data_IF_008461316275
#
_entry.id   IF_008461316275
#
_cell.length_a   1.000
_cell.length_b   1.000
_cell.length_c   1.000
_cell.angle_alpha   90.00
_cell.angle_beta   90.00
_cell.angle_gamma   90.00
#
_symmetry.space_group_name_H-M   'P 1'
#
loop_
_entity.id
_entity.type
_entity.pdbx_description
1 polymer ?
#
# COMPACT_ATOMS: atom_id res chain seq x y z
N UNK A 1 6.75 -8.43 16.14
CA UNK A 1 7.58 -7.22 16.47
C UNK A 1 7.40 -5.85 15.83
N UNK A 2 8.82 -5.24 16.36
CA UNK A 2 9.38 -4.51 15.20
C UNK A 2 9.91 -4.78 13.77
N UNK A 3 9.96 -4.33 12.98
CA UNK A 3 10.30 -4.91 11.74
C UNK A 3 11.57 -4.38 11.61
N UNK A 4 12.41 -4.96 11.28
CA UNK A 4 14.35 -4.48 11.08
C UNK A 4 13.76 -3.30 9.66
N UNK A 5 15.09 -2.54 10.28
CA UNK A 5 14.81 -1.01 9.36
C UNK A 5 15.28 -0.82 8.20
N UNK A 6 15.77 -2.22 7.38
CA UNK A 6 15.55 -2.14 6.39
C UNK A 6 14.48 -2.89 5.46
N UNK A 7 13.55 -3.10 6.39
CA UNK A 7 12.45 -3.96 5.75
C UNK A 7 11.74 -2.64 5.01
N UNK A 8 10.90 -3.64 3.56
CA UNK A 8 10.45 -2.73 2.55
C UNK A 8 8.68 -2.87 3.34
N UNK A 9 8.14 -1.81 3.51
CA UNK A 9 6.76 -1.82 3.70
C UNK A 9 6.01 -2.06 2.55
N UNK A 10 5.14 -3.25 2.90
CA UNK A 10 4.40 -3.57 1.37
C UNK A 10 2.84 -3.21 1.96
N UNK A 11 1.56 -2.53 1.37
CA UNK A 11 0.34 -2.85 2.43
C UNK A 11 -0.12 -3.59 1.35
N UNK A 12 -1.11 -4.49 1.65
CA UNK A 12 -2.47 -5.55 0.70
C UNK A 12 -3.45 -5.24 1.03
N UNK A 13 -4.56 -4.49 0.02
CA UNK A 13 -5.72 -4.08 0.99
C UNK A 13 -6.54 -5.26 -0.07
N UNK A 14 -7.88 -5.81 1.19
CA UNK A 14 -8.68 -6.68 0.57
C UNK A 14 -9.61 -5.49 0.10
N UNK A 15 -10.51 -6.36 -1.09
CA UNK A 15 -11.85 -5.63 -1.85
C UNK A 15 -12.25 -6.82 -2.12
N UNK A 16 -13.77 -6.71 -2.49
CA UNK A 16 -14.60 -7.82 -3.18
C UNK A 16 -14.69 -7.11 -4.34
N UNK A 17 -13.90 -7.26 -5.05
CA UNK A 17 -13.63 -8.69 -5.28
C UNK A 17 -12.18 -8.78 -5.97
N UNK A 18 -11.12 -8.13 -5.19
CA UNK A 18 -9.62 -7.49 -6.09
C UNK A 18 -9.15 -7.48 -4.69
N UNK A 19 -7.83 -7.45 -4.73
CA UNK A 19 -6.51 -7.32 -4.14
C UNK A 19 -5.99 -6.07 -4.80
N UNK A 20 -5.70 -4.87 -3.42
CA UNK A 20 -4.55 -3.77 -4.13
C UNK A 20 -3.36 -3.85 -3.20
N UNK A 21 -2.32 -4.30 -3.83
CA UNK A 21 -1.19 -4.32 -3.49
C UNK A 21 -0.15 -2.79 -3.73
N UNK A 22 0.03 -2.36 -2.26
CA UNK A 22 0.70 -0.83 -2.70
C UNK A 22 2.00 -0.78 -1.95
N UNK A 23 3.02 -0.63 -2.88
CA UNK A 23 4.77 -0.43 -2.57
C UNK A 23 4.81 1.04 -2.21
N UNK A 24 5.24 1.83 -1.17
CA UNK A 24 6.40 2.92 -1.28
C UNK A 24 7.53 2.78 -2.27
N UNK A 25 7.37 4.56 -2.61
CA UNK A 25 8.64 4.60 -3.74
C UNK A 25 9.72 5.09 -3.32
N UNK A 26 10.53 5.75 -4.00
CA UNK A 26 12.37 5.98 -3.47
C UNK A 26 12.35 6.46 -1.80
N UNK A 27 10.54 7.22 -1.84
CA UNK A 27 11.26 7.59 0.21
C UNK A 27 11.01 6.82 1.02
N UNK A 28 10.39 5.61 0.73
CA UNK A 28 10.57 4.34 1.61
C UNK A 28 9.26 4.57 2.57
N UNK A 29 8.21 5.47 2.01
CA UNK A 29 7.08 5.88 2.54
C UNK A 29 5.90 5.47 2.22
N UNK A 30 4.71 5.03 2.83
CA UNK A 30 3.41 4.98 1.93
C UNK A 30 2.29 6.18 2.16
N UNK A 31 2.29 6.56 0.92
CA UNK A 31 1.05 7.99 1.58
C UNK A 31 0.08 7.20 1.94
N UNK A 32 -0.70 8.43 2.55
CA UNK A 32 -1.48 8.76 3.62
C UNK A 32 -2.81 8.60 3.15
N UNK A 33 -3.49 7.93 3.99
CA UNK A 33 -5.23 7.13 3.17
C UNK A 33 -6.13 8.11 3.80
N UNK A 34 -7.38 8.04 3.59
CA UNK A 34 -8.53 8.17 4.22
C UNK A 34 -9.93 7.27 3.56
N UNK A 35 -10.57 7.38 4.62
CA UNK A 35 -11.62 6.16 3.94
C UNK A 35 -12.91 7.35 2.92
N UNK A 36 -12.89 8.66 3.23
CA UNK A 36 -13.26 9.22 2.62
C UNK A 36 -13.68 9.58 1.17
N UNK A 37 -11.98 8.93 0.82
CA UNK A 37 -11.31 9.83 -0.50
C UNK A 37 -11.48 8.19 -1.40
N UNK A 38 -12.06 7.00 -0.75
CA UNK A 38 -12.34 6.22 -1.33
C UNK A 38 -12.98 6.16 -2.54
N UNK A 39 -12.81 5.62 -4.29
CA UNK A 39 -13.65 5.89 -5.00
C UNK A 39 -13.34 4.86 -6.46
N UNK A 40 -13.70 4.51 -7.09
CA UNK A 40 -13.66 3.42 -8.06
C UNK A 40 -12.13 3.63 -9.17
N UNK A 41 -11.72 4.81 -8.86
CA UNK A 41 -10.28 5.48 -9.33
C UNK A 41 -9.23 5.72 -8.37
N UNK A 42 -9.50 5.23 -6.63
CA UNK A 42 -8.92 5.79 -6.25
C UNK A 42 -9.04 4.24 -4.62
N UNK A 43 -9.15 2.96 -4.89
CA UNK A 43 -9.66 2.18 -4.48
C UNK A 43 -8.92 1.58 -2.83
N UNK A 44 -7.78 2.97 -2.88
CA UNK A 44 -7.63 2.76 -0.89
C UNK A 44 -7.75 4.00 -0.52
N UNK A 45 -8.25 4.68 -1.12
CA UNK A 45 -8.68 6.33 -0.62
C UNK A 45 -6.97 6.96 -0.33
N UNK A 46 -6.14 6.78 -1.11
CA UNK A 46 -5.04 7.60 -1.40
C UNK A 46 -5.44 9.04 -0.97
N UNK A 47 -4.67 9.74 -0.65
CA UNK A 47 -4.67 11.73 -0.57
C UNK A 47 -3.32 11.37 -1.06
N UNK A 48 -3.41 12.09 -1.95
CA UNK A 48 -3.08 12.95 -3.73
C UNK A 48 -2.19 14.42 -2.43
N UNK A 49 -2.64 14.46 -1.39
CA UNK A 49 -2.34 16.03 -1.00
C UNK A 49 -0.37 15.97 -0.32
N UNK A 50 -0.76 14.19 0.05
CA UNK A 50 0.27 14.04 1.00
C UNK A 50 1.30 13.63 0.24
N UNK A 51 2.67 14.39 -0.24
CA UNK A 51 3.81 13.88 -0.61
C UNK A 51 4.13 12.34 -1.19
N UNK A 52 4.47 11.73 0.29
CA UNK A 52 4.74 10.54 0.01
C UNK A 52 3.59 9.42 -0.89
N UNK A 53 2.42 10.16 -1.21
CA UNK A 53 1.59 9.51 -2.03
C UNK A 53 1.72 9.46 -3.75
N UNK A 54 2.81 10.63 -3.49
CA UNK A 54 3.16 10.83 -5.48
C UNK A 54 4.17 9.39 -5.76
N UNK A 55 4.61 9.20 -5.42
CA UNK A 55 5.42 8.19 -5.57
C UNK A 55 5.08 6.53 -5.35
N UNK A 56 4.15 6.67 -4.38
CA UNK A 56 3.58 5.13 -4.24
C UNK A 56 3.16 3.95 -5.81
N UNK A 57 3.31 3.09 -5.60
CA UNK A 57 2.73 1.76 -6.74
C UNK A 57 1.91 1.01 -6.10
N UNK A 58 0.67 1.06 -6.92
CA UNK A 58 -0.40 0.18 -6.66
C UNK A 58 -0.03 -1.00 -8.25
N UNK A 59 -0.47 -2.19 -7.28
CA UNK A 59 -0.75 -3.29 -8.71
C UNK A 59 -2.22 -3.58 -7.95
N UNK A 60 -3.19 -4.62 -9.04
CA UNK A 60 -4.19 -5.48 -8.85
C UNK A 60 -3.95 -6.50 -8.94
N UNK A 61 -4.06 -7.38 -7.75
CA UNK A 61 -4.23 -8.77 -7.84
C UNK A 61 -2.77 -9.21 -8.19
N UNK A 62 -1.96 -7.98 -7.62
CA UNK A 62 -0.07 -8.78 -7.86
C UNK A 62 0.48 -8.79 -6.54
N UNK A 63 1.22 -9.18 -6.52
CA UNK A 63 2.24 -9.08 -5.25
C UNK A 63 3.30 -9.88 -5.82
N UNK A 64 4.42 -8.28 -5.74
CA UNK A 64 6.00 -8.56 -6.10
C UNK A 64 6.51 -8.48 -4.98
N UNK A 65 7.53 -9.22 -4.66
CA UNK A 65 8.67 -9.28 -3.30
C UNK A 65 9.89 -9.35 -3.73
N UNK A 66 10.82 -8.74 -3.67
CA UNK A 66 11.98 -8.40 -3.87
C UNK A 66 12.96 -9.37 -3.06
N UNK A 67 14.10 -10.05 -3.64
CA UNK A 67 14.33 -11.16 -2.82
C UNK A 67 15.94 -10.95 -2.01
N UNK A 68 15.89 -11.17 -0.78
CA UNK A 68 17.12 -11.29 0.09
C UNK A 68 16.73 -9.97 0.56
N UNK A 69 15.33 -9.08 1.29
CA UNK A 69 14.91 -8.29 1.87
C UNK A 69 13.85 -8.35 2.56
N UNK A 70 13.62 -7.95 4.16
CA UNK A 70 12.85 -8.25 4.95
C UNK A 70 11.65 -7.98 4.12
N UNK A 71 10.50 -8.14 4.36
CA UNK A 71 9.12 -7.14 3.88
C UNK A 71 8.56 -7.45 5.16
N UNK A 72 7.98 -6.14 5.34
CA UNK A 72 6.90 -6.01 6.32
C UNK A 72 5.59 -5.65 5.77
N UNK A 73 4.46 -6.63 5.73
CA UNK A 73 3.47 -6.42 5.09
C UNK A 73 1.97 -6.17 6.10
N UNK A 74 1.40 -5.01 5.74
CA UNK A 74 0.44 -4.61 6.51
C UNK A 74 -0.76 -4.97 5.17
N UNK A 75 -2.03 -5.59 6.69
CA UNK A 75 -2.69 -5.97 6.20
C UNK A 75 -4.19 -4.82 6.15
N UNK A 76 -4.97 -4.79 5.01
CA UNK A 76 -5.92 -3.73 5.71
C UNK A 76 -7.11 -4.62 4.50
N UNK A 77 -8.74 -4.60 5.49
CA UNK A 77 -9.87 -4.48 4.45
C UNK A 77 -10.56 -3.24 4.15
N UNK A 78 -11.31 -3.24 3.39
CA UNK A 78 -12.09 -1.87 3.08
C UNK A 78 -13.74 -2.23 2.70
N UNK A 79 -13.66 -3.40 2.91
CA UNK A 79 -15.24 -4.18 2.47
C UNK A 79 -15.98 -3.93 4.01
N UNK A 80 -17.09 -3.35 3.88
CA UNK A 80 -18.24 -3.07 4.89
C UNK A 80 -19.38 -3.94 4.68
#
# INVERSE_FOLDING_TARGET
GIPPADALTVEVTGRQFFWVVRYPGPDGRLGRTAPDRVSADNPVGLDARDPAARDDVMLLNELRLPVGRPVHVLLRSLDV
#
